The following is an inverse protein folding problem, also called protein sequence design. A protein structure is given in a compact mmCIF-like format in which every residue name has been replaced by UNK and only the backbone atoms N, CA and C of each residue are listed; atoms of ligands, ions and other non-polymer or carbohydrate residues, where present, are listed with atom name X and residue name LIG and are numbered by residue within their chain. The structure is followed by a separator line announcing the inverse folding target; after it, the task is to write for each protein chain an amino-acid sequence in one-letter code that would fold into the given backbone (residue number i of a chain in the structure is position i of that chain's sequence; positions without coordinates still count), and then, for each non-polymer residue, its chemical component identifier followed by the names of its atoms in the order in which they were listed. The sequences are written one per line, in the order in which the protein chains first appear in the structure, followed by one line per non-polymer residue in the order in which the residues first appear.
data_IF_277682419128
#
_entry.id   IF_277682419128
#
_cell.length_a   1.000
_cell.length_b   1.000
_cell.length_c   1.000
_cell.angle_alpha   90.00
_cell.angle_beta   90.00
_cell.angle_gamma   90.00
#
_symmetry.space_group_name_H-M   'P 1'
#
loop_
_entity.id
_entity.type
_entity.pdbx_description
1 polymer ?
#
# COMPACT_ATOMS: atom_id res chain seq x y z
N UNK A 1 2.71 -14.14 -24.60
CA UNK A 1 3.92 -14.59 -25.04
C UNK A 1 5.39 -14.29 -24.42
N UNK A 2 6.12 -15.90 -24.52
CA UNK A 2 7.24 -15.81 -23.76
C UNK A 2 8.27 -15.36 -24.44
N UNK A 3 9.13 -14.03 -25.13
CA UNK A 3 9.99 -14.45 -26.00
C UNK A 3 11.53 -14.50 -25.37
N UNK A 4 12.28 -15.81 -25.28
CA UNK A 4 13.79 -15.41 -24.60
C UNK A 4 14.39 -15.32 -25.95
N UNK A 5 15.70 -14.34 -25.68
CA UNK A 5 16.35 -13.59 -26.24
C UNK A 5 15.92 -12.36 -27.27
N UNK A 6 14.50 -11.37 -26.92
CA UNK A 6 14.01 -10.44 -27.29
C UNK A 6 14.70 -9.23 -26.73
N UNK A 7 15.76 -8.54 -27.70
CA UNK A 7 16.54 -7.31 -27.76
C UNK A 7 15.48 -6.20 -27.69
N UNK A 8 16.01 -5.34 -26.81
CA UNK A 8 14.86 -4.27 -26.65
C UNK A 8 15.14 -3.39 -27.75
N UNK A 9 14.75 -2.70 -28.88
CA UNK A 9 14.76 -1.79 -29.76
C UNK A 9 15.56 -0.46 -29.21
N UNK A 10 16.48 0.41 -30.16
CA UNK A 10 17.36 0.83 -29.37
C UNK A 10 16.88 2.13 -28.85
N UNK A 11 15.40 2.89 -28.98
CA UNK A 11 15.26 3.55 -28.51
C UNK A 11 14.51 3.25 -27.03
N UNK A 12 14.20 2.10 -26.74
CA UNK A 12 13.47 1.35 -25.85
C UNK A 12 14.78 1.36 -24.33
N UNK A 13 14.49 1.50 -23.39
CA UNK A 13 15.07 1.63 -22.20
C UNK A 13 14.37 0.41 -21.09
N UNK A 14 14.93 0.32 -20.16
CA UNK A 14 14.12 -0.32 -19.06
C UNK A 14 14.18 0.91 -17.75
N UNK A 15 13.52 0.41 -17.14
CA UNK A 15 13.29 1.56 -15.91
C UNK A 15 14.48 1.53 -14.75
N UNK A 16 15.53 2.20 -14.25
CA UNK A 16 16.23 2.37 -13.11
C UNK A 16 15.43 1.46 -12.05
N UNK A 17 14.55 1.68 -11.86
CA UNK A 17 13.59 0.72 -11.13
C UNK A 17 13.21 -0.14 -10.96
N UNK A 18 13.19 -1.38 -10.17
CA UNK A 18 12.85 -2.22 -10.03
C UNK A 18 10.82 -2.29 -9.19
N UNK A 19 10.20 -3.04 -9.26
CA UNK A 19 8.88 -2.75 -8.70
C UNK A 19 8.06 -1.93 -9.72
N UNK A 20 6.92 -2.72 -10.17
CA UNK A 20 5.87 -2.25 -10.71
C UNK A 20 4.58 -2.37 -9.77
N UNK A 21 4.78 -2.12 -8.39
CA UNK A 21 4.30 -2.42 -7.81
C UNK A 21 3.03 -1.71 -7.20
N UNK A 22 2.18 -2.04 -6.60
CA UNK A 22 0.86 -0.87 -5.57
C UNK A 22 1.08 -2.03 -4.46
N UNK A 23 0.77 -1.49 -3.36
CA UNK A 23 1.07 -1.69 -2.01
C UNK A 23 -0.24 -2.91 -1.62
N UNK A 24 0.03 -4.13 -2.02
CA UNK A 24 -1.21 -5.19 -1.69
C UNK A 24 -0.28 -6.35 -2.07
N UNK A 25 0.90 -6.67 -3.05
CA UNK A 25 1.32 -8.07 -3.54
C UNK A 25 2.02 -8.91 -2.02
N UNK A 26 1.82 -10.28 -2.33
CA UNK A 26 2.09 -11.47 -1.09
C UNK A 26 3.79 -11.18 -0.88
N UNK A 27 4.41 -11.81 0.03
CA UNK A 27 5.78 -12.21 0.18
C UNK A 27 6.39 -12.99 -1.87
N UNK A 28 7.57 -12.55 -1.91
CA UNK A 28 7.82 -12.92 -3.18
C UNK A 28 7.39 -13.24 -4.77
N UNK A 29 6.03 -12.07 -4.88
CA UNK A 29 5.47 -12.18 -6.01
C UNK A 29 6.15 -11.52 -7.14
N UNK A 30 6.38 -11.67 -8.22
CA UNK A 30 7.39 -11.21 -9.36
C UNK A 30 7.43 -9.73 -9.38
N UNK A 31 5.83 -9.35 -9.71
CA UNK A 31 5.83 -7.80 -9.78
C UNK A 31 7.28 -7.23 -8.77
N UNK A 32 7.09 -7.06 -7.75
CA UNK A 32 8.26 -6.52 -6.81
C UNK A 32 9.65 -6.68 -8.01
N UNK A 33 10.17 -7.63 -8.66
CA UNK A 33 11.25 -7.36 -9.68
C UNK A 33 10.93 -7.12 -11.06
N UNK A 34 9.73 -6.91 -11.51
CA UNK A 34 9.56 -6.31 -13.24
C UNK A 34 10.27 -4.78 -12.77
N UNK A 35 10.79 -4.50 -14.41
CA UNK A 35 11.00 -2.92 -14.66
C UNK A 35 10.00 -2.91 -16.12
N UNK A 36 9.78 -1.89 -15.81
CA UNK A 36 8.80 -1.35 -17.30
C UNK A 36 9.97 -1.23 -18.30
N UNK A 37 9.38 -0.94 -18.79
CA UNK A 37 10.00 -0.65 -20.26
C UNK A 37 9.37 0.68 -20.99
N UNK A 38 10.19 1.66 -21.39
CA UNK A 38 10.23 2.95 -21.73
C UNK A 38 10.46 3.37 -22.77
N UNK A 39 10.16 4.08 -23.32
CA UNK A 39 9.72 4.45 -24.81
C UNK A 39 10.82 6.08 -24.83
N UNK A 40 11.46 7.01 -25.55
CA UNK A 40 11.72 7.98 -25.91
C UNK A 40 10.03 9.07 -25.62
N UNK A 41 8.93 8.70 -26.02
CA UNK A 41 7.70 9.33 -25.82
C UNK A 41 7.44 9.14 -24.42
N UNK A 42 7.75 8.26 -23.37
CA UNK A 42 7.36 7.90 -22.64
C UNK A 42 7.14 6.60 -21.78
N UNK A 43 6.20 6.16 -20.80
CA UNK A 43 5.87 5.25 -20.37
C UNK A 43 5.30 3.93 -21.18
N UNK A 44 5.56 2.71 -21.31
CA UNK A 44 4.99 1.72 -22.18
C UNK A 44 5.20 2.39 -23.39
N UNK A 45 5.55 1.07 -24.82
CA UNK A 45 5.39 1.40 -25.74
C UNK A 45 4.33 1.62 -26.07
N UNK A 46 3.71 2.69 -27.15
CA UNK A 46 2.11 2.70 -27.97
C UNK A 46 1.80 1.53 -28.13
N UNK A 47 0.77 0.63 -27.86
CA UNK A 47 0.25 -0.14 -28.66
C UNK A 47 -0.02 -0.16 -30.08
N UNK A 48 0.13 -0.10 -30.83
CA UNK A 48 0.19 -0.12 -32.20
C UNK A 48 -0.22 -1.33 -32.95
N UNK A 49 -1.03 -1.50 -34.08
CA UNK A 49 -1.24 -2.25 -34.51
C UNK A 49 0.29 -3.32 -35.24
N UNK A 50 0.68 -4.31 -34.88
CA UNK A 50 2.03 -4.65 -35.33
C UNK A 50 3.29 -4.36 -34.21
N UNK A 51 2.89 -3.51 -33.05
CA UNK A 51 4.13 -3.48 -32.40
C UNK A 51 3.81 -4.17 -31.04
N UNK A 52 4.92 -4.91 -31.13
CA UNK A 52 4.76 -6.29 -30.01
C UNK A 52 5.86 -5.96 -29.50
N UNK A 53 5.81 -4.64 -28.86
CA UNK A 53 6.86 -3.91 -27.33
C UNK A 53 6.42 -4.82 -26.20
N UNK A 54 7.29 -5.03 -25.92
CA UNK A 54 7.91 -5.35 -24.66
C UNK A 54 7.14 -3.75 -23.12
N UNK A 55 6.35 -4.10 -22.35
CA UNK A 55 5.95 -3.04 -21.46
C UNK A 55 6.76 -3.78 -19.95
N UNK A 56 7.19 -5.05 -20.14
CA UNK A 56 7.72 -5.18 -18.78
C UNK A 56 8.71 -6.53 -19.01
N UNK A 57 9.72 -6.13 -18.16
CA UNK A 57 10.73 -7.38 -17.86
C UNK A 57 11.13 -7.76 -16.60
N UNK A 58 10.85 -8.95 -16.50
CA UNK A 58 11.11 -10.12 -15.38
C UNK A 58 12.00 -11.11 -15.84
N UNK A 59 13.80 -10.58 -15.21
CA UNK A 59 14.60 -11.91 -15.34
C UNK A 59 15.35 -12.64 -16.54
N UNK A 60 15.30 -11.07 -17.37
CA UNK A 60 15.51 -11.01 -18.79
C UNK A 60 14.69 -11.46 -20.28
N UNK A 61 13.47 -12.03 -19.39
CA UNK A 61 11.85 -12.10 -20.04
C UNK A 61 11.18 -11.14 -20.60
N UNK A 62 10.30 -10.42 -20.94
CA UNK A 62 9.87 -9.58 -21.82
C UNK A 62 8.51 -9.94 -21.65
N UNK A 63 7.34 -9.11 -21.31
CA UNK A 63 6.20 -9.32 -21.57
C UNK A 63 5.65 -7.97 -21.73
N UNK A 64 4.09 -8.20 -22.44
CA UNK A 64 3.56 -7.15 -22.60
C UNK A 64 2.57 -6.48 -21.59
N UNK A 65 2.20 -7.47 -20.53
CA UNK A 65 0.98 -7.54 -19.82
C UNK A 65 1.39 -7.95 -18.48
N UNK A 66 1.03 -7.18 -17.35
CA UNK A 66 1.85 -7.64 -15.89
C UNK A 66 0.98 -9.16 -15.36
N UNK A 67 -0.38 -9.88 -16.11
CA UNK A 67 -1.01 -10.51 -15.35
C UNK A 67 -0.32 -11.94 -15.76
N UNK A 68 0.69 -11.73 -17.02
CA UNK A 68 1.55 -12.87 -17.76
C UNK A 68 2.72 -12.85 -17.07
N UNK A 69 3.41 -11.88 -16.18
CA UNK A 69 4.14 -12.01 -15.09
C UNK A 69 3.60 -13.08 -14.02
N UNK A 70 2.82 -12.66 -13.47
CA UNK A 70 2.05 -12.95 -12.45
C UNK A 70 1.87 -14.75 -12.46
N UNK A 71 2.05 -15.47 -13.57
CA UNK A 71 1.78 -16.91 -13.71
C UNK A 71 3.10 -17.22 -13.40
N UNK A 72 4.28 -16.67 -13.09
CA UNK A 72 5.62 -16.85 -12.39
C UNK A 72 5.35 -17.16 -11.31
N UNK A 73 4.47 -16.90 -10.54
CA UNK A 73 4.18 -16.41 -8.84
C UNK A 73 3.93 -17.86 -8.42
N UNK A 74 4.34 -18.28 -7.15
CA UNK A 74 4.04 -19.62 -6.45
C UNK A 74 4.05 -18.61 -4.90
N UNK A 75 3.13 -18.87 -4.59
CA UNK A 75 2.58 -18.65 -3.49
C UNK A 75 3.47 -19.22 -2.08
N UNK A 76 3.88 -18.88 -1.37
CA UNK A 76 4.78 -19.50 -0.07
C UNK A 76 3.31 -19.94 0.80
N UNK A 77 3.52 -21.23 1.75
CA UNK A 77 2.09 -22.08 2.77
C UNK A 77 1.75 -20.80 3.27
N UNK A 78 0.66 -20.98 3.82
CA UNK A 78 -0.31 -19.64 4.17
C UNK A 78 0.56 -19.27 5.74
N UNK A 79 0.60 -20.52 6.34
CA UNK A 79 1.64 -20.66 7.46
C UNK A 79 2.77 -20.16 7.66
N UNK A 80 3.89 -19.79 6.39
CA UNK A 80 5.16 -19.08 6.33
C UNK A 80 5.33 -18.50 7.08
N UNK A 81 6.12 -17.74 7.93
CA UNK A 81 6.53 -16.74 8.93
C UNK A 81 6.37 -14.85 7.91
N UNK A 82 7.04 -15.13 6.44
CA UNK A 82 6.82 -13.93 5.83
C UNK A 82 5.50 -13.61 5.38
N UNK A 83 4.50 -14.99 5.06
CA UNK A 83 3.14 -14.12 4.69
C UNK A 83 1.88 -14.24 6.05
N UNK A 84 2.65 -15.01 7.22
CA UNK A 84 1.75 -14.17 8.50
C UNK A 84 2.33 -12.50 8.59
N UNK A 85 3.52 -12.25 8.62
CA UNK A 85 3.41 -10.67 8.55
C UNK A 85 3.25 -9.85 7.49
N UNK A 86 3.13 -10.37 6.59
CA UNK A 86 2.20 -9.61 4.94
C UNK A 86 0.98 -9.60 5.65
N UNK A 87 0.10 -10.97 5.70
CA UNK A 87 -1.17 -10.54 6.41
C UNK A 87 -1.42 -9.13 7.68
N UNK A 88 -0.84 -10.01 8.58
CA UNK A 88 -0.88 -8.22 9.31
C UNK A 88 -0.58 -6.96 9.20
N UNK A 89 0.26 -6.95 8.17
CA UNK A 89 1.13 -5.77 7.46
C UNK A 89 0.00 -5.25 6.52
N UNK A 90 -0.56 -6.26 6.11
CA UNK A 90 -2.33 -5.70 5.19
C UNK A 90 -3.43 -5.63 5.76
N UNK A 91 -3.71 -6.01 6.61
CA UNK A 91 -4.95 -6.04 7.69
C UNK A 91 -4.61 -4.46 8.37
N UNK A 92 -3.20 -3.64 8.89
CA UNK A 92 -2.79 -2.92 9.18
C UNK A 92 -3.33 -1.43 8.32
N UNK A 93 -2.35 -2.27 7.02
CA UNK A 93 -2.57 -0.89 6.05
C UNK A 93 -4.06 -0.49 5.38
N UNK A 94 -5.00 -1.88 5.71
CA UNK A 94 -6.65 -1.49 5.59
C UNK A 94 -7.26 -1.73 6.73
N UNK A 95 -6.73 -0.97 7.58
CA UNK A 95 -7.77 -1.56 9.00
C UNK A 95 -9.33 -0.96 9.13
N UNK A 96 -9.67 0.03 7.73
CA UNK A 96 -10.84 0.85 8.26
C UNK A 96 -11.39 0.78 6.82
N UNK A 97 -10.75 0.14 5.44
CA UNK A 97 -11.10 -0.08 4.05
C UNK A 97 -11.98 -1.73 3.82
N UNK A 98 -12.92 -1.27 3.52
CA UNK A 98 -13.94 -2.61 3.06
C UNK A 98 -14.62 -2.20 1.62
N UNK A 99 -15.26 -3.05 1.11
CA UNK A 99 -15.80 -3.23 -0.28
C UNK A 99 -16.83 -3.68 -0.28
N UNK A 100 -17.77 -3.05 -0.96
CA UNK A 100 -19.38 -2.80 -0.79
C UNK A 100 -19.15 -4.36 -2.04
N UNK A 101 -19.92 -5.12 -2.22
CA UNK A 101 -20.03 -6.10 -2.75
C UNK A 101 -21.17 -5.59 -3.79
N UNK A 102 -21.99 -4.37 -3.64
CA UNK A 102 -22.91 -4.35 -4.51
C UNK A 102 -22.62 -2.72 -5.28
N UNK A 103 -21.61 -2.43 -5.07
CA UNK A 103 -20.89 -1.58 -5.68
C UNK A 103 -20.80 -1.57 -7.54
N UNK A 104 -21.09 -0.42 -8.03
CA UNK A 104 -20.96 -0.61 -8.91
C UNK A 104 -19.70 0.03 -9.78
N UNK A 105 -18.51 -0.66 -10.62
CA UNK A 105 -17.14 0.49 -10.71
C UNK A 105 -15.94 -0.70 -9.93
N UNK A 106 -15.19 -0.04 -9.90
CA UNK A 106 -13.81 -0.68 -10.12
C UNK A 106 -13.15 -0.86 -8.46
N UNK A 107 -12.38 -0.95 -8.00
CA UNK A 107 -12.15 -1.12 -6.42
C UNK A 107 -11.91 0.21 -5.50
N UNK A 108 -11.49 1.30 -6.37
CA UNK A 108 -11.89 2.56 -5.71
C UNK A 108 -13.10 3.13 -5.45
N UNK A 109 -13.98 2.55 -6.72
CA UNK A 109 -15.49 2.96 -6.78
C UNK A 109 -16.11 2.54 -5.50
N UNK A 110 -15.98 1.15 -5.04
CA UNK A 110 -16.35 0.35 -4.07
C UNK A 110 -16.03 0.60 -2.66
N UNK A 111 -14.92 1.08 -2.53
CA UNK A 111 -14.60 1.71 -1.00
C UNK A 111 -15.23 2.38 -0.40
N UNK A 112 -15.22 1.19 0.73
CA UNK A 112 -15.92 2.27 1.83
C UNK A 112 -14.61 2.24 3.03
N UNK A 113 -14.93 3.52 3.71
CA UNK A 113 -14.00 4.02 5.24
C UNK A 113 -14.93 3.45 6.29
N UNK A 114 -15.01 2.69 7.37
CA UNK A 114 -15.35 2.72 8.53
C UNK A 114 -14.49 2.22 9.58
N UNK A 115 -14.43 3.31 10.58
CA UNK A 115 -15.89 3.95 10.92
C UNK A 115 -15.64 4.93 10.00
N UNK A 116 -17.20 5.77 9.64
CA UNK A 116 -16.98 6.69 8.58
C UNK A 116 -16.36 8.09 8.89
N UNK A 117 -15.26 8.63 8.44
CA UNK A 117 -14.40 10.02 8.52
C UNK A 117 -15.71 11.65 8.50
N UNK A 118 -15.11 12.22 9.81
CA UNK A 118 -16.05 13.34 9.45
C UNK A 118 -16.26 13.70 8.36
N UNK A 119 -15.34 13.89 7.11
CA UNK A 119 -15.28 14.73 5.94
C UNK A 119 -16.17 13.98 4.94
N UNK A 120 -16.50 12.46 5.09
CA UNK A 120 -17.51 12.02 4.23
C UNK A 120 -19.17 11.99 4.77
N UNK A 121 -19.08 12.51 5.94
CA UNK A 121 -20.46 13.31 6.80
C UNK A 121 -20.90 14.43 6.41
N UNK A 122 -22.20 14.65 5.72
CA UNK A 122 -22.67 16.02 5.75
C UNK A 122 -22.92 16.66 7.30
N UNK A 123 -22.63 18.52 6.71
CA UNK A 123 -22.27 19.41 7.34
C UNK A 123 -23.23 20.39 7.98
N UNK A 124 -23.84 20.80 8.43
CA UNK A 124 -24.63 22.08 8.60
C UNK A 124 -24.06 23.45 8.80
N UNK A 125 -23.88 24.12 7.82
CA UNK A 125 -23.13 25.68 7.89
C UNK A 125 -24.51 26.40 8.34
N UNK A 126 -24.47 27.08 9.61
CA UNK A 126 -25.17 27.80 10.30
C UNK A 126 -25.10 29.00 9.54
N UNK A 127 -26.37 29.73 9.34
CA UNK A 127 -26.44 31.03 8.63
C UNK A 127 -27.64 31.65 9.40
N UNK A 128 -27.79 32.81 9.98
CA UNK A 128 -28.75 33.50 11.13
C UNK A 128 -29.85 34.19 9.73
N UNK A 129 -29.73 34.21 8.26
CA UNK A 129 -30.04 34.65 7.80
C UNK A 129 -31.54 33.77 7.62
N UNK A 130 -31.40 32.47 8.10
CA UNK A 130 -32.22 31.77 7.82
C UNK A 130 -32.71 31.78 9.26
N UNK A 131 -34.67 31.28 9.20
CA UNK A 131 -35.25 31.01 10.33
C UNK A 131 -34.88 29.96 11.27
N UNK A 132 -35.35 30.26 12.47
CA UNK A 132 -34.89 28.58 13.50
C UNK A 132 -35.53 27.88 13.43
N UNK A 133 -36.56 27.78 12.82
CA UNK A 133 -37.50 26.52 12.62
C UNK A 133 -37.45 25.92 11.20
N UNK A 134 -36.77 26.28 10.53
CA UNK A 134 -35.75 25.89 9.14
C UNK A 134 -34.11 24.70 9.36
N UNK A 135 -33.85 26.23 10.52
CA UNK A 135 -32.37 25.66 11.01
C UNK A 135 -32.10 24.15 11.64
N UNK A 136 -33.32 24.50 12.45
CA UNK A 136 -33.46 23.39 13.56
C UNK A 136 -34.05 21.81 12.41
N UNK A 137 -35.13 22.36 11.37
CA UNK A 137 -35.31 21.02 10.66
C UNK A 137 -34.10 20.75 9.65
N UNK A 138 -33.27 21.19 9.25
CA UNK A 138 -31.90 21.04 8.15
C UNK A 138 -30.72 20.28 9.17
N UNK A 139 -30.84 20.78 10.37
CA UNK A 139 -30.00 20.20 11.26
C UNK A 139 -30.73 18.69 11.75
N UNK A 140 -31.90 18.54 12.15
CA UNK A 140 -32.49 16.95 12.49
C UNK A 140 -32.21 15.95 10.55
N UNK A 141 -32.50 16.93 9.86
CA UNK A 141 -32.30 16.53 7.94
C UNK A 141 -31.05 15.61 8.27
N UNK A 142 -29.75 16.69 8.68
CA UNK A 142 -29.09 16.27 8.27
C UNK A 142 -27.99 15.05 8.92
N UNK A 143 -28.42 15.33 10.05
CA UNK A 143 -28.12 14.53 11.43
C UNK A 143 -28.57 13.09 11.41
N UNK A 144 -29.54 13.01 10.52
CA UNK A 144 -30.53 11.92 9.87
C UNK A 144 -29.99 11.17 8.72
N UNK A 145 -29.69 11.90 7.99
CA UNK A 145 -28.27 11.49 6.56
C UNK A 145 -27.19 11.22 7.36
N UNK A 146 -27.25 11.71 7.75
CA UNK A 146 -25.67 11.00 8.58
C UNK A 146 -25.65 9.87 9.67
N UNK A 147 -26.73 9.32 10.15
CA UNK A 147 -26.82 8.51 10.83
C UNK A 147 -27.54 7.10 9.83
N UNK A 148 -27.96 7.44 8.53
CA UNK A 148 -27.98 6.10 7.02
C UNK A 148 -26.24 6.14 6.72
N UNK A 149 -25.99 7.22 6.48
CA UNK A 149 -24.58 6.82 6.16
C UNK A 149 -23.62 5.86 7.03
N UNK A 150 -23.56 5.88 8.35
CA UNK A 150 -22.91 5.37 9.25
C UNK A 150 -23.73 3.87 9.69
N UNK A 151 -25.30 3.61 9.44
CA UNK A 151 -25.90 2.60 9.38
C UNK A 151 -25.81 1.54 8.12
N UNK A 152 -25.49 1.87 7.00
CA UNK A 152 -24.82 1.41 5.37
C UNK A 152 -23.37 1.14 5.65
N UNK A 153 -22.89 2.07 5.87
CA UNK A 153 -20.80 1.86 6.15
C UNK A 153 -20.70 0.28 6.96
N UNK A 154 -21.61 0.45 8.43
CA UNK A 154 -21.33 -0.78 9.53
C UNK A 154 -21.92 -1.61 8.73
N UNK A 155 -23.14 -1.79 8.05
CA UNK A 155 -23.56 -3.02 7.73
C UNK A 155 -22.84 -3.56 6.61
N UNK A 156 -21.83 -3.19 5.91
CA UNK A 156 -21.18 -3.40 5.17
C UNK A 156 -19.80 -3.62 5.48
N UNK A 157 -19.58 -3.32 6.89
CA UNK A 157 -18.59 -3.36 7.79
C UNK A 157 -18.12 -4.88 7.83
N UNK A 158 -18.05 -5.78 7.30
CA UNK A 158 -17.91 -7.41 7.82
C UNK A 158 -16.65 -7.36 7.05
N UNK A 159 -16.31 -8.84 8.43
CA UNK A 159 -14.84 -9.63 8.38
C UNK A 159 -14.69 -10.00 6.39
N UNK A 160 -15.66 -10.60 5.93
CA UNK A 160 -15.48 -11.06 4.61
C UNK A 160 -15.20 -9.75 3.25
N UNK A 161 -16.26 -8.75 3.77
CA UNK A 161 -15.82 -7.46 2.98
C UNK A 161 -14.30 -6.22 3.17
N UNK A 162 -13.91 -6.93 4.56
CA UNK A 162 -12.50 -5.78 4.37
C UNK A 162 -11.06 -6.10 3.04
N UNK A 163 -10.80 -5.49 2.87
CA UNK A 163 -10.43 -4.73 1.71
C UNK A 163 -8.54 -5.64 1.88
N UNK A 164 -8.27 -6.04 3.16
CA UNK A 164 -7.56 -6.95 3.46
C UNK A 164 -7.80 -8.01 2.94
N UNK A 165 -8.97 -8.74 3.56
CA UNK A 165 -9.68 -10.07 3.35
C UNK A 165 -9.68 -10.27 1.99
N UNK A 166 -10.24 -9.19 1.40
CA UNK A 166 -10.18 -9.60 -0.44
C UNK A 166 -8.78 -9.76 -1.12
N UNK A 167 -7.97 -8.85 -0.70
CA UNK A 167 -6.40 -9.12 -1.34
C UNK A 167 -5.98 -10.24 -0.59
N UNK A 168 -5.76 -10.95 -0.03
CA UNK A 168 -5.43 -12.01 0.86
C UNK A 168 -5.83 -13.03 0.07
N UNK A 169 -7.46 -13.42 -0.22
CA UNK A 169 -8.04 -14.20 -1.08
C UNK A 169 -7.86 -14.39 -2.32
N UNK A 170 -7.02 -13.65 -3.27
CA UNK A 170 -6.44 -13.08 -4.72
C UNK A 170 -5.60 -14.89 -4.57
N UNK A 171 -4.62 -14.68 -3.51
CA UNK A 171 -3.68 -15.56 -3.30
C UNK A 171 -4.15 -16.89 -2.71
N UNK A 172 -4.84 -17.01 -1.62
CA UNK A 172 -4.84 -17.75 -0.36
C UNK A 172 -6.32 -18.26 -0.60
N UNK A 173 -7.34 -18.70 -0.97
CA UNK A 173 -8.81 -18.55 -1.33
C UNK A 173 -9.39 -18.76 -0.05
N UNK A 174 -9.03 -20.16 0.20
CA UNK A 174 -9.47 -20.48 1.41
C UNK A 174 -8.89 -19.97 3.41
N UNK A 175 -8.74 -18.29 2.61
CA UNK A 175 -8.49 -17.52 4.06
C UNK A 175 -9.21 -17.15 4.75
N UNK A 176 -10.08 -17.47 6.09
CA UNK A 176 -10.77 -16.93 7.14
C UNK A 176 -10.35 -16.34 8.16
N UNK A 177 -11.19 -14.63 7.50
CA UNK A 177 -10.16 -13.46 8.64
C UNK A 177 -11.13 -13.59 9.83
N UNK A 178 -10.01 -14.04 11.10
CA UNK A 178 -10.74 -13.50 12.36
C UNK A 178 -10.59 -11.90 12.71
N UNK A 179 -12.00 -11.89 13.55
CA UNK A 179 -12.16 -10.20 13.75
C UNK A 179 -10.96 -9.33 14.67
N UNK A 180 -10.26 -10.63 15.57
CA UNK A 180 -9.07 -9.89 15.86
C UNK A 180 -7.98 -9.51 14.76
N UNK A 181 -7.89 -9.11 13.96
CA UNK A 181 -6.93 -9.21 13.04
C UNK A 181 -7.67 -7.89 12.29
N UNK A 182 -8.71 -7.62 12.42
CA UNK A 182 -9.42 -6.47 12.25
C UNK A 182 -9.54 -5.08 12.87
N UNK A 183 -9.76 -5.54 14.36
CA UNK A 183 -10.44 -4.76 15.10
C UNK A 183 -9.16 -4.46 15.90
N UNK A 184 -7.97 -5.18 16.13
CA UNK A 184 -6.87 -4.96 16.73
C UNK A 184 -5.46 -5.73 16.08
N UNK A 185 -4.97 -5.64 15.38
CA UNK A 185 -4.21 -6.21 14.33
C UNK A 185 -3.00 -5.79 14.80
N UNK A 186 -2.21 -7.27 15.21
CA UNK A 186 -0.88 -7.28 15.60
C UNK A 186 0.03 -6.14 15.57
N UNK A 187 0.83 -5.69 16.03
CA UNK A 187 2.05 -4.90 15.89
C UNK A 187 3.26 -5.85 15.66
N UNK A 188 3.15 -5.78 14.04
CA UNK A 188 4.49 -7.02 13.41
C UNK A 188 5.68 -6.06 13.04
N UNK A 189 6.70 -6.33 13.01
CA UNK A 189 7.34 -5.40 12.03
C UNK A 189 7.04 -5.32 10.70
N UNK A 190 7.54 -3.94 10.78
CA UNK A 190 6.13 -3.52 9.62
C UNK A 190 6.27 -3.95 8.33
N UNK A 191 7.00 -4.61 7.87
CA UNK A 191 7.42 -5.15 6.53
C UNK A 191 7.41 -7.43 6.08
N UNK A 192 6.77 -7.38 5.80
CA UNK A 192 7.26 -9.25 5.52
C UNK A 192 8.53 -9.51 5.66
N UNK A 193 9.51 -8.32 4.73
CA UNK A 193 11.00 -9.38 4.35
C UNK A 193 11.61 -9.30 5.20
N UNK A 194 11.28 -8.75 6.50
CA UNK A 194 12.52 -8.28 8.04
C UNK A 194 12.20 -10.19 8.01
N UNK A 195 11.70 -10.99 7.82
CA UNK A 195 11.06 -12.95 8.20
C UNK A 195 12.19 -13.78 8.22
N UNK A 196 13.20 -13.67 6.77
CA UNK A 196 14.08 -14.35 6.32
C UNK A 196 15.66 -14.33 6.67
N UNK A 197 15.99 -14.90 6.00
CA UNK A 197 17.96 -14.66 6.38
C UNK A 197 17.95 -12.90 5.34
N UNK A 198 18.48 -12.38 6.08
CA UNK A 198 18.39 -11.17 5.61
C UNK A 198 19.99 -11.06 5.22
N UNK A 199 19.67 -10.51 4.04
CA UNK A 199 21.59 -9.99 4.22
C UNK A 199 21.94 -9.47 4.70
N UNK A 200 23.33 -9.13 5.71
CA UNK A 200 23.65 -8.20 6.22
C UNK A 200 23.96 -7.05 5.50
N UNK A 201 24.40 -6.03 6.23
CA UNK A 201 23.93 -4.63 5.38
C UNK A 201 25.56 -4.16 4.18
N UNK A 202 26.83 -4.67 5.05
CA UNK A 202 27.17 -5.20 4.14
C UNK A 202 27.17 -5.71 2.49
N UNK A 203 25.97 -6.88 2.93
CA UNK A 203 26.08 -7.82 1.74
C UNK A 203 24.39 -7.44 0.96
N UNK A 204 23.71 -6.28 1.89
CA UNK A 204 22.61 -5.82 0.66
C UNK A 204 22.88 -5.50 -0.51
N UNK A 205 21.91 -6.30 -1.62
CA UNK A 205 21.86 -5.43 -2.98
C UNK A 205 21.33 -3.71 -2.74
N UNK A 206 21.08 -3.04 -1.56
CA UNK A 206 19.85 -2.37 -1.62
C UNK A 206 18.65 -2.07 -2.69
N UNK A 207 18.55 -0.42 -2.78
CA UNK A 207 17.41 0.32 -3.37
C UNK A 207 18.06 0.54 -4.81
N UNK A 208 17.44 -0.43 -6.14
CA UNK A 208 18.17 -0.23 -7.69
C UNK A 208 19.74 -0.62 -7.51
N UNK A 209 19.97 -1.59 -6.76
CA UNK A 209 21.59 -2.65 -6.72
C UNK A 209 22.07 -1.84 -6.47
N UNK A 210 22.26 -0.48 -5.61
CA UNK A 210 23.06 0.72 -5.06
C UNK A 210 23.03 0.07 -3.28
N UNK A 211 24.29 -0.40 -3.03
CA UNK A 211 24.31 -0.27 -1.34
C UNK A 211 23.64 1.20 -0.73
N UNK A 212 22.94 1.01 0.27
CA UNK A 212 22.17 1.69 0.68
C UNK A 212 22.26 3.13 0.69
N UNK A 213 21.39 4.06 -0.07
CA UNK A 213 21.04 5.20 -0.56
C UNK A 213 22.05 6.33 0.47
N UNK A 214 22.83 6.77 0.57
CA UNK A 214 23.12 7.90 1.38
C UNK A 214 22.20 9.08 1.21
N UNK A 215 21.73 9.23 2.33
CA UNK A 215 20.39 10.21 2.51
C UNK A 215 19.06 9.77 2.79
N UNK A 216 18.81 8.13 2.73
CA UNK A 216 17.51 7.54 3.56
C UNK A 216 18.21 6.93 4.45
N UNK A 217 17.01 7.19 5.40
CA UNK A 217 16.72 6.69 6.85
C UNK A 217 16.41 5.38 6.87
N UNK A 218 16.34 4.38 5.80
CA UNK A 218 15.87 3.01 5.55
C UNK A 218 16.15 1.94 3.99
N UNK A 219 16.61 0.88 4.44
CA UNK A 219 16.12 0.56 3.13
C UNK A 219 15.29 -1.22 3.34
N UNK A 220 14.38 -1.02 2.13
CA UNK A 220 13.19 -1.71 1.90
C UNK A 220 13.80 -3.59 1.84
N UNK A 221 15.08 -3.76 1.35
CA UNK A 221 15.77 -5.19 1.31
C UNK A 221 16.18 -5.76 2.34
N UNK A 222 17.02 -4.91 3.05
CA UNK A 222 18.04 -5.82 4.42
C UNK A 222 17.26 -5.42 5.93
N UNK A 223 16.54 -4.22 5.83
CA UNK A 223 15.68 -3.43 6.77
C UNK A 223 16.87 -2.75 7.54
N UNK A 224 18.54 -2.18 6.68
CA UNK A 224 19.32 -1.01 7.48
C UNK A 224 18.54 0.04 7.26
N UNK A 225 19.01 0.88 8.87
CA UNK A 225 18.17 1.98 8.74
C UNK A 225 19.37 2.64 9.17
N UNK A 226 19.83 3.97 8.94
CA UNK A 226 20.52 5.12 9.57
C UNK A 226 19.92 5.25 11.07
N UNK A 227 20.98 5.30 11.96
CA UNK A 227 20.93 5.21 13.00
C UNK A 227 20.38 6.65 13.91
N UNK A 228 19.00 6.48 14.41
CA UNK A 228 18.87 7.77 14.44
C UNK A 228 19.85 8.59 15.77
N UNK A 229 20.79 10.25 14.78
CA UNK A 229 21.45 11.13 15.71
C UNK A 229 20.93 10.83 16.84
N UNK A 230 21.32 10.63 17.69
CA UNK A 230 21.11 10.34 19.53
C UNK A 230 20.17 11.96 19.31
N UNK A 231 19.20 11.85 19.86
CA UNK A 231 18.20 13.12 20.07
C UNK A 231 18.63 13.80 21.50
N UNK A 232 19.67 14.34 21.11
CA UNK A 232 20.35 15.19 22.85
C UNK A 232 21.24 14.50 23.50
N UNK A 233 22.20 15.43 23.07
CA UNK A 233 23.50 16.04 23.86
C UNK A 233 23.45 17.21 23.69
N UNK A 234 22.84 17.84 22.60
CA UNK A 234 22.88 19.27 22.28
C UNK A 234 21.81 19.94 22.57
N UNK A 235 20.29 19.41 22.63
CA UNK A 235 19.40 19.37 23.35
C UNK A 235 19.21 19.28 24.69
N UNK A 236 20.22 18.73 25.94
CA UNK A 236 20.64 18.78 27.37
C UNK A 236 21.14 20.29 28.10
N UNK A 237 22.17 20.23 27.17
CA UNK A 237 23.02 21.42 27.34
C UNK A 237 22.20 23.27 26.92
N UNK A 238 21.51 22.81 25.91
CA UNK A 238 20.42 23.95 25.60
C UNK A 238 19.38 23.86 26.78
N UNK A 239 18.67 23.10 27.46
CA UNK A 239 17.71 22.90 28.35
C UNK A 239 18.80 23.38 29.84
N UNK A 240 20.08 23.12 30.26
CA UNK A 240 20.39 23.68 31.15
C UNK A 240 21.05 24.69 31.07
N UNK A 241 21.72 25.49 30.40
CA UNK A 241 21.85 26.64 30.06
C UNK A 241 20.84 28.06 30.10
N UNK A 242 19.59 27.29 29.87
CA UNK A 242 18.06 28.37 30.14
C UNK A 242 17.85 28.32 31.57
N UNK A 243 18.44 27.25 32.49
CA UNK A 243 17.64 27.26 33.84
C UNK A 243 18.85 27.75 35.04
N UNK A 244 19.91 28.31 34.28
CA UNK A 244 21.05 28.71 35.19
C UNK A 244 20.82 30.13 35.17
N UNK A 245 20.02 31.35 33.95
CA UNK A 245 20.30 32.50 33.50
C UNK A 245 18.68 33.44 34.31
N UNK A 246 17.85 32.69 35.13
CA UNK A 246 16.88 33.16 35.53
C UNK A 246 16.56 32.91 37.21
N UNK A 247 17.67 32.92 37.96
CA UNK A 247 17.96 32.96 39.34
C UNK A 247 17.87 34.75 39.70
#
# INVERSE_FOLDING_TARGET
MLKLGYKLPATYRLSNSRGAECAGEPPGHPRYFVRAVYTQYGNSPPDRPGNLGANYEYHGRYYTELEDVDRHFKPLPLEHPRVQAWIIATFNHHRYCYQDPNGTGGWHDNLIIYPVPSYKLEKFRDDERFSDKWRETAKAAIAQANQDIEARAAAIATPDNHGATIIIRRHYPDFIPTTELIDNPPAAPGNWWKTGDRPEPENCPGQYSMKHPTGKTWCQWCGWHEPEPAIDAHLEAAYEERTEGEG
#
